data_IF_840001200160
#
_entry.id   IF_840001200160
#
_cell.length_a   1.000
_cell.length_b   1.000
_cell.length_c   1.000
_cell.angle_alpha   90.00
_cell.angle_beta   90.00
_cell.angle_gamma   90.00
#
_symmetry.space_group_name_H-M   'P 1'
#
loop_
_entity.id
_entity.type
_entity.pdbx_description
1 polymer ?
#
# COMPACT_ATOMS: atom_id res chain seq x y z
N UNK A 1 2.65 8.12 -9.39
CA UNK A 1 3.38 7.19 -8.43
C UNK A 1 2.86 5.87 -8.79
N UNK A 2 2.14 5.51 -8.86
CA UNK A 2 1.46 3.88 -9.52
C UNK A 2 1.83 3.47 -10.77
N UNK A 3 2.07 4.78 -11.52
CA UNK A 3 2.13 4.94 -12.76
C UNK A 3 3.92 4.54 -13.60
N UNK A 4 4.61 4.62 -12.25
CA UNK A 4 5.65 4.62 -12.26
C UNK A 4 6.51 3.25 -12.46
N UNK A 5 7.20 2.64 -13.53
CA UNK A 5 7.87 2.08 -14.18
C UNK A 5 8.29 0.65 -12.79
N UNK A 6 9.53 1.83 -11.22
CA UNK A 6 10.04 0.98 -10.50
C UNK A 6 9.96 2.10 -9.20
N UNK A 7 10.21 1.71 -8.18
CA UNK A 7 10.10 2.52 -6.77
C UNK A 7 9.19 1.31 -6.09
N UNK A 8 8.68 2.07 -4.97
CA UNK A 8 8.17 1.59 -3.24
C UNK A 8 6.28 2.42 -3.60
N UNK A 9 5.39 2.32 -3.33
CA UNK A 9 4.16 2.21 -3.00
C UNK A 9 3.59 1.79 -1.79
N UNK A 10 3.60 2.65 -0.82
CA UNK A 10 3.27 1.77 0.41
C UNK A 10 1.62 2.61 1.26
N UNK A 11 0.86 1.41 1.35
CA UNK A 11 -0.97 1.93 1.98
C UNK A 11 -0.47 1.35 3.67
N UNK A 12 -0.62 2.49 4.29
CA UNK A 12 -1.10 2.10 5.98
C UNK A 12 -2.38 2.52 6.35
N UNK A 13 -2.89 1.97 7.63
CA UNK A 13 -4.23 2.26 7.88
C UNK A 13 -4.42 1.01 9.19
N UNK A 14 -5.00 1.22 10.05
CA UNK A 14 -5.55 -0.25 10.44
C UNK A 14 -6.49 -1.60 10.11
N UNK A 15 -6.39 -2.61 10.49
CA UNK A 15 -7.32 -3.50 9.90
C UNK A 15 -8.66 -3.06 9.87
N UNK A 16 -8.77 -3.59 8.39
CA UNK A 16 -10.49 -3.16 8.05
C UNK A 16 -10.06 -1.96 7.46
N UNK A 17 -8.76 -1.12 7.34
CA UNK A 17 -9.55 0.18 6.56
C UNK A 17 -9.33 0.35 4.92
N UNK A 18 -9.21 -1.04 4.31
CA UNK A 18 -9.68 -1.36 2.96
C UNK A 18 -7.99 -1.07 2.37
N UNK A 19 -7.13 -1.76 3.40
CA UNK A 19 -5.84 -1.73 2.32
C UNK A 19 -5.88 -2.10 1.14
N UNK A 20 -6.21 -3.64 1.31
CA UNK A 20 -5.95 -5.18 0.02
C UNK A 20 -6.82 -4.70 -0.55
N UNK A 21 -8.27 -3.89 -0.26
CA UNK A 21 -8.94 -3.57 -1.79
C UNK A 21 -8.40 -2.77 -2.11
N UNK A 22 -7.60 -1.41 -1.86
CA UNK A 22 -6.90 -0.53 -2.74
C UNK A 22 -5.67 -0.88 -3.40
N UNK A 23 -5.09 -2.17 -3.01
CA UNK A 23 -4.21 -2.52 -3.71
C UNK A 23 -4.44 -3.53 -4.71
N UNK A 24 -5.85 -4.49 -4.60
CA UNK A 24 -6.28 -5.00 -5.78
C UNK A 24 -6.98 -4.16 -6.93
N UNK A 25 -7.20 -3.28 -6.44
CA UNK A 25 -7.97 -2.06 -7.45
C UNK A 25 -6.69 -1.46 -8.25
N UNK A 26 -5.48 -0.83 -7.48
CA UNK A 26 -4.34 -0.56 -8.41
C UNK A 26 -4.33 -1.75 -9.22
N UNK A 27 -3.61 -3.00 -8.51
CA UNK A 27 -3.23 -4.40 -9.50
C UNK A 27 -4.24 -4.56 -10.89
N UNK A 28 -5.37 -4.43 -10.54
CA UNK A 28 -6.38 -4.63 -11.67
C UNK A 28 -6.09 -3.38 -12.54
N UNK A 29 -5.67 -2.23 -11.94
CA UNK A 29 -5.82 -1.29 -13.31
C UNK A 29 -4.23 -1.26 -13.76
N UNK A 30 -3.31 -1.26 -13.64
CA UNK A 30 -1.80 -1.84 -13.76
C UNK A 30 -1.77 -3.52 -14.90
N UNK A 31 -2.75 -4.29 -14.55
CA UNK A 31 -3.00 -5.18 -14.86
C UNK A 31 -3.23 -5.69 -16.59
N UNK A 32 -2.11 -5.84 -17.90
CA UNK A 32 -2.23 -5.91 -18.95
C UNK A 32 -1.57 -6.95 -19.59
N UNK A 33 -1.82 -7.41 -20.90
CA UNK A 33 -1.05 -8.50 -21.25
C UNK A 33 0.40 -8.50 -21.33
N UNK A 34 0.88 -7.43 -21.32
CA UNK A 34 2.16 -7.04 -21.37
C UNK A 34 3.34 -7.02 -20.17
N UNK A 35 2.44 -6.82 -18.73
CA UNK A 35 3.24 -6.43 -17.52
C UNK A 35 2.90 -8.14 -17.11
N UNK A 36 3.76 -8.69 -16.24
CA UNK A 36 4.20 -9.60 -15.14
C UNK A 36 3.94 -9.09 -13.77
N UNK A 37 2.98 -9.71 -13.23
CA UNK A 37 2.57 -9.23 -12.04
C UNK A 37 2.48 -10.36 -10.96
N UNK A 38 3.30 -10.34 -9.85
CA UNK A 38 3.37 -11.37 -9.22
C UNK A 38 2.93 -11.07 -7.78
N UNK A 39 2.41 -11.64 -6.63
CA UNK A 39 1.75 -11.59 -5.38
C UNK A 39 2.24 -12.64 -4.59
N UNK A 40 2.63 -11.91 -3.35
CA UNK A 40 2.78 -12.85 -1.75
C UNK A 40 1.97 -12.59 -0.51
N UNK A 41 0.72 -13.24 -0.36
CA UNK A 41 -0.09 -12.58 0.73
C UNK A 41 -0.45 -13.75 1.65
N UNK A 42 -0.89 -12.98 2.73
CA UNK A 42 -0.94 -14.02 3.82
C UNK A 42 -2.76 -13.38 4.53
N UNK A 43 -3.91 -14.24 4.65
CA UNK A 43 -4.16 -14.67 2.93
C UNK A 43 -4.12 -13.95 1.85
N UNK A 44 -4.76 -14.88 0.81
CA UNK A 44 -5.11 -14.14 -0.71
C UNK A 44 -6.66 -14.05 -0.35
N UNK A 45 -7.06 -12.91 -0.32
CA UNK A 45 -8.73 -12.53 -0.11
C UNK A 45 -9.74 -13.28 -1.32
N UNK A 46 -9.20 -13.02 -2.83
CA UNK A 46 -9.67 -14.04 -3.74
C UNK A 46 -8.96 -13.30 -5.29
N UNK A 47 -9.12 -14.30 -6.01
CA UNK A 47 -8.24 -14.79 -7.34
C UNK A 47 -8.54 -13.18 -8.09
N UNK A 48 -6.94 -12.63 -8.41
CA UNK A 48 -7.50 -11.86 -9.63
C UNK A 48 -6.74 -12.42 -10.84
N UNK A 49 -7.67 -12.34 -12.07
CA UNK A 49 -7.31 -13.41 -13.42
C UNK A 49 -5.89 -12.17 -14.08
N UNK A 50 -4.81 -12.90 -14.63
CA UNK A 50 -3.96 -12.71 -15.34
C UNK A 50 -2.54 -12.33 -14.27
N UNK A 51 -2.67 -12.37 -12.79
CA UNK A 51 -1.98 -12.02 -12.03
C UNK A 51 -1.22 -13.30 -11.17
N UNK A 52 0.12 -13.61 -10.62
CA UNK A 52 0.04 -14.52 -10.34
C UNK A 52 0.41 -14.55 -8.78
N UNK A 53 -0.71 -15.06 -8.39
CA UNK A 53 -0.50 -15.00 -6.80
C UNK A 53 0.09 -16.14 -5.73
N UNK A 54 0.82 -16.41 -4.86
CA UNK A 54 0.80 -17.09 -4.22
C UNK A 54 0.92 -16.44 -2.83
N UNK A 55 0.23 -17.60 -2.05
CA UNK A 55 0.15 -17.51 -0.75
C UNK A 55 0.75 -17.91 0.32
N UNK A 56 1.48 -17.04 1.49
CA UNK A 56 2.21 -17.78 2.12
C UNK A 56 1.91 -18.98 2.77
N UNK A 57 3.30 -19.61 3.50
CA UNK A 57 2.92 -21.09 3.93
C UNK A 57 4.39 -21.08 4.81
N UNK A 58 4.22 -20.62 5.83
CA UNK A 58 5.49 -20.48 6.72
C UNK A 58 6.04 -22.11 7.48
N UNK A 59 4.78 -22.68 7.77
CA UNK A 59 5.01 -24.15 8.17
C UNK A 59 6.23 -24.98 7.15
N UNK A 60 6.30 -24.54 6.05
CA UNK A 60 7.40 -25.03 5.12
C UNK A 60 7.77 -24.08 4.76
N UNK A 61 8.04 -22.68 5.09
CA UNK A 61 9.81 -22.18 4.91
C UNK A 61 8.56 -21.34 3.97
N UNK A 62 7.72 -21.18 3.09
CA UNK A 62 7.60 -20.35 2.20
C UNK A 62 6.93 -18.54 3.06
N UNK A 63 8.14 -17.93 3.16
CA UNK A 63 7.98 -16.56 3.78
C UNK A 63 8.05 -15.61 2.36
N UNK A 64 7.76 -14.03 3.10
CA UNK A 64 7.86 -12.89 2.10
C UNK A 64 8.92 -12.73 1.93
N UNK A 65 9.79 -13.27 2.43
CA UNK A 65 11.24 -12.92 2.11
C UNK A 65 11.86 -13.76 0.67
N UNK A 66 11.68 -15.31 1.66
CA UNK A 66 11.85 -16.55 0.46
C UNK A 66 10.93 -16.48 -0.97
N UNK A 67 9.69 -16.05 -0.89
CA UNK A 67 9.06 -15.58 -2.23
C UNK A 67 9.78 -14.55 -2.95
N UNK A 68 9.40 -13.55 -2.22
CA UNK A 68 10.17 -12.06 -3.19
C UNK A 68 11.59 -12.25 -3.60
N UNK A 69 12.37 -13.71 -2.84
CA UNK A 69 13.98 -13.83 -4.02
C UNK A 69 13.61 -14.86 -4.97
N UNK A 70 12.51 -15.51 -5.09
CA UNK A 70 12.12 -16.36 -6.04
C UNK A 70 11.40 -15.48 -7.45
N UNK A 71 10.55 -14.36 -7.12
CA UNK A 71 10.04 -13.63 -7.80
C UNK A 71 11.08 -13.04 -9.07
N UNK A 72 12.22 -12.44 -7.77
CA UNK A 72 13.22 -11.62 -8.87
C UNK A 72 13.86 -12.55 -9.95
N UNK A 73 13.82 -13.46 -9.57
CA UNK A 73 14.22 -14.51 -10.81
C UNK A 73 12.84 -14.89 -12.20
N UNK A 74 11.92 -14.44 -11.90
CA UNK A 74 10.98 -14.74 -12.79
C UNK A 74 10.54 -13.13 -13.97
N UNK A 75 11.28 -12.62 -13.53
CA UNK A 75 11.55 -10.79 -14.33
C UNK A 75 10.17 -10.31 -14.22
N UNK A 76 9.52 -10.12 -13.28
CA UNK A 76 8.33 -9.40 -12.62
C UNK A 76 8.26 -8.18 -12.81
N UNK A 77 7.34 -7.23 -13.23
CA UNK A 77 7.12 -5.77 -13.43
C UNK A 77 6.82 -5.25 -12.29
N UNK A 78 5.54 -5.90 -11.77
CA UNK A 78 5.22 -5.53 -10.22
C UNK A 78 5.18 -6.57 -9.59
N UNK A 79 5.49 -6.18 -8.48
CA UNK A 79 5.17 -7.36 -7.03
C UNK A 79 4.69 -6.68 -5.92
N UNK A 80 3.36 -7.57 -5.72
CA UNK A 80 2.91 -7.28 -4.45
C UNK A 80 3.49 -7.56 -3.51
N UNK A 81 3.69 -6.98 -2.31
CA UNK A 81 3.54 -8.08 -1.14
C UNK A 81 2.68 -7.89 -0.16
N UNK A 82 1.95 -8.65 0.57
CA UNK A 82 0.39 -8.55 1.25
C UNK A 82 1.23 -7.57 2.54
N UNK A 83 2.22 -7.30 3.02
CA UNK A 83 2.66 -6.48 3.96
C UNK A 83 4.21 -6.31 4.40
N UNK A 84 4.82 -5.18 4.93
CA UNK A 84 5.89 -5.28 5.41
C UNK A 84 5.95 -5.38 6.91
N UNK A 85 6.45 -6.42 7.47
CA UNK A 85 6.15 -6.62 9.29
C UNK A 85 8.03 -6.29 9.50
N UNK A 86 8.95 -7.04 9.07
CA UNK A 86 9.77 -6.78 9.17
C UNK A 86 11.30 -6.68 8.55
N UNK A 87 12.39 -6.10 8.82
CA UNK A 87 13.25 -5.56 8.65
C UNK A 87 14.17 -6.45 7.40
N UNK A 88 13.82 -8.09 6.95
CA UNK A 88 14.55 -8.60 6.02
C UNK A 88 13.41 -7.97 4.46
N UNK A 89 12.38 -8.60 4.98
CA UNK A 89 11.18 -7.99 3.93
C UNK A 89 11.29 -6.66 3.36
N UNK A 90 11.56 -5.61 4.62
CA UNK A 90 11.74 -3.99 4.08
C UNK A 90 12.96 -3.63 3.05
N UNK A 91 13.97 -4.45 3.43
CA UNK A 91 15.08 -4.36 2.91
C UNK A 91 15.22 -5.05 1.35
N UNK A 92 14.59 -5.85 1.30
CA UNK A 92 14.31 -6.55 -0.07
C UNK A 92 13.27 -6.08 -1.11
N UNK A 93 12.12 -5.67 -0.51
CA UNK A 93 11.62 -4.84 -1.14
C UNK A 93 11.99 -3.47 -1.64
N UNK A 94 12.79 -2.55 -0.92
CA UNK A 94 13.68 -1.24 -1.39
C UNK A 94 14.99 -1.77 -2.63
N UNK A 95 15.61 -3.21 -2.19
CA UNK A 95 16.25 -3.20 -3.25
C UNK A 95 15.78 -3.68 -4.33
N UNK A 96 14.56 -4.35 -4.55
CA UNK A 96 13.41 -4.83 -5.49
C UNK A 96 13.13 -3.14 -6.16
N UNK A 97 12.85 -2.68 -5.52
CA UNK A 97 12.80 -1.16 -6.48
C UNK A 97 13.54 -0.37 -6.98
N UNK A 98 14.95 -0.49 -6.40
CA UNK A 98 15.78 -0.13 -6.58
C UNK A 98 16.38 -1.17 -8.47
N UNK A 99 15.97 -1.95 -8.63
CA UNK A 99 16.61 -2.95 -9.55
C UNK A 99 15.07 -2.97 -10.71
N UNK A 100 14.48 -1.92 -10.64
CA UNK A 100 13.61 -1.32 -11.88
C UNK A 100 11.84 -1.98 -11.40
N UNK A 101 11.94 -2.92 -10.50
CA UNK A 101 10.71 -2.88 -10.20
C UNK A 101 9.22 -2.11 -9.69
N UNK A 102 8.30 -2.61 -9.70
CA UNK A 102 7.36 -1.54 -9.13
C UNK A 102 6.74 -2.42 -8.07
N UNK A 103 6.82 -1.95 -6.29
CA UNK A 103 6.46 -2.93 -5.59
C UNK A 103 5.68 -1.91 -4.71
N UNK A 104 4.56 -2.98 -4.81
CA UNK A 104 3.30 -2.28 -3.90
C UNK A 104 3.29 -3.36 -2.06
N UNK A 105 3.07 -2.22 -1.64
CA UNK A 105 2.64 -3.02 -0.05
C UNK A 105 2.04 -2.46 0.61
N UNK A 106 1.81 -3.35 2.37
CA UNK A 106 1.27 -2.45 2.87
C UNK A 106 2.03 -2.57 4.37
N UNK A 107 2.10 -1.68 5.09
CA UNK A 107 2.57 -1.37 6.02
C UNK A 107 2.04 -0.51 7.79
N UNK A 108 2.08 -1.30 8.93
CA UNK A 108 1.19 -0.86 9.66
C UNK A 108 1.73 0.12 10.78
N UNK A 109 1.19 1.37 10.16
CA UNK A 109 1.70 2.76 10.85
C UNK A 109 0.41 3.71 10.86
N UNK A 110 0.28 4.64 11.68
CA UNK A 110 -0.53 5.89 11.72
C UNK A 110 -1.00 6.95 11.05
N UNK A 111 -0.08 6.88 10.31
CA UNK A 111 0.14 8.10 9.28
C UNK A 111 0.66 7.42 8.01
N UNK A 112 0.69 8.52 7.25
CA UNK A 112 1.69 8.27 5.74
C UNK A 112 3.00 8.95 5.84
N UNK A 113 3.68 9.83 6.86
CA UNK A 113 4.67 9.98 7.61
C UNK A 113 5.30 9.19 8.21
N UNK A 114 4.99 8.73 8.88
CA UNK A 114 4.92 7.21 10.32
C UNK A 114 5.19 6.34 9.21
N UNK A 115 5.08 6.06 7.95
CA UNK A 115 5.66 4.96 6.90
C UNK A 115 7.65 5.10 6.99
N UNK A 116 7.58 6.33 6.86
CA UNK A 116 8.99 6.72 7.08
C UNK A 116 9.90 6.26 8.17
N UNK A 117 9.18 6.85 9.14
CA UNK A 117 9.72 6.56 10.54
C UNK A 117 9.82 5.17 10.78
N UNK A 118 9.39 4.24 10.11
CA UNK A 118 9.15 2.74 10.42
C UNK A 118 9.91 2.42 9.41
N UNK A 119 10.10 2.32 8.12
CA UNK A 119 11.49 2.09 7.62
C UNK A 119 12.61 2.36 7.99
N UNK A 120 12.71 3.31 8.49
CA UNK A 120 14.66 3.80 9.17
C UNK A 120 14.04 3.00 10.82
N UNK A 121 13.46 2.64 11.44
CA UNK A 121 13.00 1.68 12.76
C UNK A 121 13.62 0.31 12.01
N UNK A 122 13.27 -0.14 10.71
CA UNK A 122 13.37 -1.52 10.58
C UNK A 122 15.01 -1.53 9.20
N UNK A 123 15.92 -0.74 10.09
CA UNK A 123 17.19 -0.44 9.69
C UNK A 123 17.21 -0.01 7.83
N UNK A 124 16.03 0.22 7.16
CA UNK A 124 16.48 0.96 5.97
C UNK A 124 16.76 2.36 5.97
N UNK A 125 17.86 2.55 4.97
CA UNK A 125 19.20 3.85 4.95
C UNK A 125 17.85 4.89 4.61
N UNK A 126 18.01 6.27 5.30
CA UNK A 126 16.47 7.23 4.74
C UNK A 126 17.13 8.08 3.10
N UNK A 127 18.59 7.52 2.86
CA UNK A 127 18.76 7.66 1.13
C UNK A 127 18.07 7.14 0.38
N UNK A 128 18.08 5.88 0.39
CA UNK A 128 16.99 4.59 -0.38
C UNK A 128 15.56 4.52 -0.06
N UNK A 129 15.19 5.31 1.08
CA UNK A 129 13.67 5.48 1.23
C UNK A 129 13.11 6.61 0.35
N UNK A 130 14.02 7.87 0.24
CA UNK A 130 14.08 8.95 -0.32
C UNK A 130 13.76 8.39 -1.69
N UNK A 131 14.79 7.42 -2.56
CA UNK A 131 14.94 7.80 -3.76
C UNK A 131 14.08 6.11 -4.14
N UNK A 132 13.72 5.58 -3.78
CA UNK A 132 12.54 4.76 -3.67
C UNK A 132 11.30 4.68 -3.40
N UNK A 133 10.71 5.31 -2.63
CA UNK A 133 9.52 6.10 -1.92
C UNK A 133 8.84 6.22 -3.04
N UNK A 134 7.77 6.21 -3.73
CA UNK A 134 6.74 6.61 -4.98
C UNK A 134 5.70 7.75 -4.14
N UNK A 135 5.00 6.80 -3.25
CA UNK A 135 3.72 7.11 -2.65
C UNK A 135 3.92 6.17 -1.19
N UNK A 136 3.65 7.21 -0.47
CA UNK A 136 3.01 6.69 1.30
C UNK A 136 1.34 7.26 1.46
N UNK A 137 0.48 6.83 1.62
CA UNK A 137 -1.13 6.53 1.71
C UNK A 137 -1.48 5.97 2.74
N UNK A 138 -1.95 7.27 3.78
CA UNK A 138 -2.72 6.68 4.98
C UNK A 138 -4.04 6.46 5.01
N UNK A 139 -4.56 5.24 4.88
CA UNK A 139 -6.51 4.96 4.61
C UNK A 139 -7.43 4.63 5.78
N UNK A 140 -8.12 5.48 5.48
CA UNK A 140 -9.42 5.53 7.23
C UNK A 140 -10.67 4.81 6.15
N UNK A 141 -11.25 4.20 6.34
CA UNK A 141 -12.83 4.25 6.48
C UNK A 141 -13.51 5.26 7.19
N UNK A 142 -14.49 6.09 6.77
CA UNK A 142 -15.63 7.04 7.27
C UNK A 142 -16.78 6.26 6.69
N UNK A 143 -17.79 6.55 7.83
CA UNK A 143 -19.57 6.19 7.46
C UNK A 143 -19.51 7.47 6.45
N UNK A 144 -20.33 6.90 5.06
CA UNK A 144 -20.94 7.48 4.28
C UNK A 144 -22.23 8.20 4.31
N UNK A 145 -23.41 9.02 4.42
CA UNK A 145 -24.51 9.76 4.85
C UNK A 145 -25.22 8.99 3.65
N UNK A 146 -26.05 8.56 4.43
CA UNK A 146 -27.15 8.06 3.30
C UNK A 146 -27.98 8.92 2.42
N UNK A 147 -27.91 8.75 1.17
CA UNK A 147 -28.58 9.45 0.16
C UNK A 147 -29.83 10.08 0.16
N UNK A 148 -30.68 8.78 0.88
CA UNK A 148 -32.31 9.27 0.77
C UNK A 148 -32.52 9.87 2.25
N UNK A 149 -31.86 10.10 3.26
CA UNK A 149 -32.15 10.80 4.97
C UNK A 149 -31.21 11.68 4.98
N UNK A 150 -30.02 11.89 4.42
CA UNK A 150 -28.84 13.06 4.60
C UNK A 150 -29.53 14.35 4.66
N UNK A 151 -29.57 15.39 5.85
CA UNK A 151 -29.97 16.35 5.45
C UNK A 151 -28.61 17.45 5.91
N UNK A 152 -29.16 18.84 5.48
CA UNK A 152 -28.16 19.98 5.32
C UNK A 152 -27.81 20.03 7.50
N UNK A 153 -27.03 20.60 7.16
CA UNK A 153 -26.63 20.47 8.78
C UNK A 153 -25.19 21.49 9.08
N UNK A 154 -26.05 22.93 8.84
CA UNK A 154 -25.11 23.91 9.71
C UNK A 154 -24.43 24.18 10.91
N UNK A 155 -23.27 24.11 10.97
CA UNK A 155 -22.48 23.94 12.10
C UNK A 155 -22.23 25.58 12.66
N UNK A 156 -22.10 25.30 13.91
CA UNK A 156 -21.53 26.49 14.61
C UNK A 156 -20.38 26.60 14.84
N UNK A 157 -19.78 27.65 14.65
CA UNK A 157 -18.17 27.36 14.56
C UNK A 157 -17.68 26.69 16.31
N UNK A 158 -18.24 26.32 16.93
CA UNK A 158 -18.02 26.40 18.65
C UNK A 158 -18.17 24.77 18.59
N UNK A 159 -18.83 24.21 17.30
CA UNK A 159 -18.87 22.63 17.35
C UNK A 159 -17.68 22.19 16.45
N UNK A 160 -16.77 22.83 15.74
CA UNK A 160 -16.06 22.63 14.71
C UNK A 160 -14.35 23.21 15.76
N UNK A 161 -13.34 21.71 15.40
CA UNK A 161 -12.14 21.64 16.24
C UNK A 161 -11.22 22.69 15.66
N UNK A 162 -10.81 23.60 16.75
CA UNK A 162 -10.06 25.14 16.75
C UNK A 162 -8.92 24.95 15.73
N UNK A 163 -8.48 23.74 15.33
CA UNK A 163 -7.67 23.36 14.24
C UNK A 163 -8.40 23.11 12.99
N UNK A 164 -9.62 23.53 12.84
CA UNK A 164 -10.37 22.81 11.75
C UNK A 164 -10.38 24.44 10.60
N UNK A 165 -9.49 24.26 9.70
CA UNK A 165 -9.48 25.47 8.42
C UNK A 165 -10.29 24.54 7.40
N UNK A 166 -11.68 25.22 7.49
CA UNK A 166 -12.40 25.44 5.95
C UNK A 166 -11.96 24.95 4.63
N UNK A 167 -11.75 23.97 4.26
CA UNK A 167 -11.02 23.69 2.79
C UNK A 167 -12.11 24.11 1.93
N UNK A 168 -12.10 25.32 1.51
CA UNK A 168 -12.79 26.03 0.12
C UNK A 168 -14.11 26.01 0.39
N UNK A 169 -14.53 27.76 0.43
CA UNK A 169 -15.74 27.90 0.15
C UNK A 169 -16.95 27.04 -0.33
N UNK A 170 -17.80 26.04 -0.23
CA UNK A 170 -18.88 25.58 -0.63
C UNK A 170 -19.34 26.37 -1.49
N UNK A 171 -19.68 26.93 -2.42
CA UNK A 171 -20.78 27.54 -3.00
C UNK A 171 -21.63 27.12 -3.01
N UNK A 172 -23.06 27.83 -2.87
CA UNK A 172 -24.39 27.59 -2.59
C UNK A 172 -25.04 27.03 -3.29
#
# INVERSE_FOLDING_TARGET
>A
GVKNTNGIVLISGPTGSGKTTTLYATLKLLNTIKTNIVTVEDPIEYTLKGINQVQLKEDIGLTFTSALRSFLRQDPDIIMLGEIRDAETAKMAIRASLTGHLVLSTIHTNSALGTISRLVDMGVPSFLIAETLNVSVAQRLLRKLCTSCKEEHVFDKKELPRSYQAPFVVEK
#
